data_IF_093794410154
#
_entry.id   IF_093794410154
#
_cell.length_a   1.000
_cell.length_b   1.000
_cell.length_c   1.000
_cell.angle_alpha   90.00
_cell.angle_beta   90.00
_cell.angle_gamma   90.00
#
_symmetry.space_group_name_H-M   'P 1'
#
loop_
_entity.id
_entity.type
_entity.pdbx_description
1 polymer ?
#
# COMPACT_ATOMS: atom_id res chain seq x y z
N UNK A 1 33.38 11.84 6.38
CA UNK A 1 32.30 11.57 6.83
C UNK A 1 32.08 10.33 5.93
N UNK A 2 31.68 8.90 6.46
CA UNK A 2 31.54 7.84 5.40
C UNK A 2 30.01 7.73 5.03
N UNK A 3 29.67 8.02 3.91
CA UNK A 3 28.30 8.36 3.12
C UNK A 3 27.70 6.89 2.84
N UNK A 4 28.18 6.05 2.71
CA UNK A 4 27.75 4.88 2.56
C UNK A 4 27.31 3.81 4.18
N UNK A 5 28.09 4.20 5.19
CA UNK A 5 27.89 3.61 6.57
C UNK A 5 26.46 4.36 6.72
N UNK A 6 26.08 5.46 6.75
CA UNK A 6 25.02 6.99 7.42
C UNK A 6 24.11 5.89 6.48
N UNK A 7 24.13 5.74 5.37
CA UNK A 7 22.79 5.39 4.54
C UNK A 7 21.97 4.10 4.90
N UNK A 8 23.51 3.37 5.44
CA UNK A 8 22.87 1.95 5.79
C UNK A 8 22.25 2.19 7.38
N UNK A 9 22.37 3.33 8.29
CA UNK A 9 21.90 2.85 9.58
C UNK A 9 20.90 3.74 8.91
N UNK A 10 20.47 4.74 8.34
CA UNK A 10 19.44 5.64 8.23
C UNK A 10 18.14 4.19 7.18
N UNK A 11 18.87 3.14 6.36
CA UNK A 11 17.88 2.30 6.29
C UNK A 11 17.50 1.64 7.34
N UNK A 12 17.91 1.16 8.46
CA UNK A 12 17.68 0.61 9.62
C UNK A 12 16.75 1.21 10.63
N UNK A 13 17.06 2.42 10.41
CA UNK A 13 16.07 3.11 11.10
C UNK A 13 14.63 3.53 10.84
N UNK A 14 14.46 3.72 9.48
CA UNK A 14 13.50 3.47 8.82
C UNK A 14 12.64 2.41 8.96
N UNK A 15 13.37 0.77 8.99
CA UNK A 15 12.81 -0.30 9.24
C UNK A 15 12.40 -0.74 10.60
N UNK A 16 13.32 0.30 11.76
CA UNK A 16 12.93 0.30 12.68
C UNK A 16 11.23 0.61 12.88
N UNK A 17 11.74 2.03 12.62
CA UNK A 17 10.16 2.99 12.58
C UNK A 17 9.19 2.04 12.05
N UNK A 18 8.91 1.85 10.85
CA UNK A 18 7.98 1.36 10.00
C UNK A 18 7.46 -0.08 10.85
N UNK A 19 8.10 -0.43 11.76
CA UNK A 19 7.84 -1.99 12.32
C UNK A 19 6.71 -1.40 13.88
N UNK A 20 7.41 -0.30 14.30
CA UNK A 20 6.74 0.35 15.19
C UNK A 20 5.17 0.77 14.64
N UNK A 21 5.16 1.73 13.87
CA UNK A 21 4.32 2.20 12.93
C UNK A 21 3.01 0.94 12.46
N UNK A 22 3.46 -0.22 12.16
CA UNK A 22 2.41 -1.02 11.77
C UNK A 22 2.09 -1.74 13.24
N UNK A 23 2.86 -2.29 14.51
CA UNK A 23 2.44 -2.36 15.20
C UNK A 23 1.22 -1.69 16.12
N UNK A 24 1.45 0.00 15.75
CA UNK A 24 0.88 0.34 16.76
C UNK A 24 -0.72 1.11 16.03
N UNK A 25 -0.40 1.21 14.22
CA UNK A 25 -1.65 2.10 13.60
C UNK A 25 -1.68 1.39 12.63
N UNK A 26 -1.62 -0.23 12.19
CA UNK A 26 -1.97 -0.89 11.89
C UNK A 26 -3.49 -1.45 12.01
N UNK A 27 -3.62 -1.73 11.09
CA UNK A 27 -5.52 -2.09 11.02
C UNK A 27 -5.62 -3.32 9.83
N UNK A 28 -5.54 -4.49 10.32
CA UNK A 28 -5.70 -5.88 9.93
C UNK A 28 -7.18 -5.94 9.25
N UNK A 29 -7.37 -6.46 8.17
CA UNK A 29 -8.96 -6.91 7.96
C UNK A 29 -9.01 -8.17 6.82
N UNK A 30 -9.58 -8.52 6.38
CA UNK A 30 -9.95 -9.87 5.52
C UNK A 30 -10.57 -8.91 4.06
N UNK A 31 -9.80 -10.09 2.97
CA UNK A 31 -10.44 -9.42 2.10
C UNK A 31 -10.00 -10.63 1.12
N UNK A 32 -11.40 -10.78 -0.40
CA UNK A 32 -11.35 -11.76 -1.14
C UNK A 32 -9.99 -12.41 -1.89
N UNK A 33 -9.06 -11.58 -1.66
CA UNK A 33 -7.38 -12.16 -1.69
C UNK A 33 -6.81 -12.70 -0.72
N UNK A 34 -6.89 -12.61 0.95
CA UNK A 34 -6.63 -13.38 1.95
C UNK A 34 -6.33 -12.03 3.11
N UNK A 35 -5.48 -11.92 4.15
CA UNK A 35 -5.64 -11.06 5.43
C UNK A 35 -4.58 -9.51 4.31
N UNK A 36 -5.08 -8.56 4.69
CA UNK A 36 -4.56 -7.63 4.20
C UNK A 36 -4.49 -6.25 5.64
N UNK A 37 -3.53 -5.45 4.99
CA UNK A 37 -2.74 -4.47 6.34
C UNK A 37 -3.16 -3.09 5.78
N UNK A 38 -3.06 -2.01 6.62
CA UNK A 38 -3.46 -0.86 6.07
C UNK A 38 -3.35 -0.06 7.19
N UNK A 39 -1.96 1.03 6.99
CA UNK A 39 -1.11 1.73 8.10
C UNK A 39 -1.54 3.26 7.38
N UNK A 40 -1.52 4.65 8.14
CA UNK A 40 -1.07 5.96 7.67
C UNK A 40 -0.12 5.96 8.52
N UNK A 41 1.04 6.39 7.66
CA UNK A 41 2.45 6.41 7.49
C UNK A 41 3.27 7.53 6.60
N UNK A 42 4.53 8.06 6.75
CA UNK A 42 5.13 8.64 6.13
C UNK A 42 6.22 7.59 5.67
N UNK A 43 6.28 6.50 6.29
CA UNK A 43 7.39 5.81 6.15
C UNK A 43 7.30 4.60 4.70
N UNK A 44 7.43 4.40 3.35
CA UNK A 44 7.10 3.69 2.85
C UNK A 44 7.81 2.39 2.66
N UNK A 45 8.80 2.18 3.79
CA UNK A 45 8.70 0.59 4.10
C UNK A 45 7.62 -0.29 4.93
N UNK A 46 6.96 0.06 5.12
CA UNK A 46 5.86 -0.34 5.33
C UNK A 46 5.33 -1.43 4.91
N UNK A 47 4.85 -0.73 3.45
CA UNK A 47 4.94 -2.09 2.60
C UNK A 47 5.47 -3.19 2.30
N UNK A 48 6.68 -2.84 2.14
CA UNK A 48 7.74 -4.05 1.90
C UNK A 48 7.64 -4.84 3.51
N UNK A 49 7.74 -4.40 4.68
CA UNK A 49 7.55 -5.07 5.98
C UNK A 49 6.09 -5.69 5.68
N UNK A 50 5.20 -5.21 5.51
CA UNK A 50 3.55 -6.33 5.24
C UNK A 50 3.57 -7.04 4.22
N UNK A 51 4.00 -6.87 3.22
CA UNK A 51 4.81 -8.10 1.94
C UNK A 51 5.38 -8.99 2.95
N UNK A 52 6.23 -9.21 3.49
CA UNK A 52 7.36 -9.90 4.48
C UNK A 52 6.24 -10.75 5.24
N UNK A 53 5.55 -9.99 6.31
CA UNK A 53 4.78 -10.56 7.61
C UNK A 53 3.37 -11.36 6.97
N UNK A 54 3.24 -11.35 5.17
CA UNK A 54 2.51 -12.61 5.00
C UNK A 54 0.94 -11.82 4.19
N UNK A 55 1.09 -10.31 4.48
CA UNK A 55 0.24 -10.46 3.88
C UNK A 55 0.05 -10.02 2.30
N UNK A 56 -1.61 -10.14 1.90
CA UNK A 56 -2.02 -10.42 0.80
C UNK A 56 -1.59 -9.05 0.29
N UNK A 57 -2.17 -7.79 0.75
CA UNK A 57 -2.27 -6.54 0.29
C UNK A 57 -1.92 -5.73 1.37
N UNK A 58 -1.02 -4.78 1.36
CA UNK A 58 -0.65 -3.72 2.08
C UNK A 58 -1.31 -2.29 1.27
N UNK A 59 -2.41 -1.63 2.28
CA UNK A 59 -2.50 -0.27 2.28
C UNK A 59 -1.49 1.06 2.80
N UNK A 60 -0.51 1.97 2.22
CA UNK A 60 -0.24 2.87 3.18
C UNK A 60 -1.03 4.21 2.67
N UNK A 61 -1.28 5.11 3.40
CA UNK A 61 -1.75 6.53 3.35
C UNK A 61 -1.07 7.08 3.74
N UNK A 62 -0.38 8.20 3.14
CA UNK A 62 0.44 9.14 3.39
C UNK A 62 -0.29 10.08 4.56
N UNK A 63 0.28 10.19 5.52
CA UNK A 63 -0.52 10.95 6.97
C UNK A 63 -0.35 12.66 6.64
N UNK A 64 0.62 12.58 5.69
CA UNK A 64 0.76 14.55 5.00
C UNK A 64 0.39 15.01 4.07
N UNK A 65 0.36 13.82 3.27
CA UNK A 65 0.44 14.34 1.80
C UNK A 65 -1.43 13.66 1.19
N UNK A 66 -1.51 12.61 1.95
CA UNK A 66 -2.99 12.07 1.78
C UNK A 66 -2.48 10.97 0.53
N UNK A 67 -1.76 10.58 -0.14
CA UNK A 67 -1.25 10.14 -1.17
C UNK A 67 -1.35 8.51 -0.95
N UNK A 68 -2.54 7.60 -1.27
CA UNK A 68 -2.38 5.99 -1.20
C UNK A 68 -1.59 5.28 -1.95
N UNK A 69 -0.98 4.14 -1.22
CA UNK A 69 -0.17 3.39 -2.11
C UNK A 69 -0.85 2.07 -1.29
N UNK A 70 -1.43 0.81 -2.73
CA UNK A 70 -2.00 -0.48 -2.22
C UNK A 70 -0.91 -1.26 -3.06
N UNK A 71 -0.54 -2.33 -2.72
CA UNK A 71 0.00 -3.23 -3.30
C UNK A 71 0.31 -4.70 -2.71
N UNK A 72 -0.33 -5.54 -3.91
CA UNK A 72 -0.07 -6.78 -3.35
C UNK A 72 0.91 -7.55 -3.72
N UNK A 73 1.35 -8.78 -2.44
CA UNK A 73 2.35 -9.40 -2.57
C UNK A 73 2.54 -9.77 -4.02
N UNK A 74 4.15 -9.70 -4.23
CA UNK A 74 4.54 -10.53 -5.48
C UNK A 74 4.13 -12.20 -5.48
N UNK A 75 3.31 -12.83 -6.32
CA UNK A 75 3.38 -14.05 -7.11
C UNK A 75 4.94 -14.92 -6.14
N UNK A 76 4.87 -15.81 -5.31
CA UNK A 76 6.30 -16.68 -4.96
C UNK A 76 6.17 -17.54 -6.10
N UNK A 77 7.46 -17.79 -6.82
CA UNK A 77 7.79 -18.59 -7.63
C UNK A 77 7.64 -20.09 -7.39
N UNK A 78 6.49 -20.60 -7.49
CA UNK A 78 6.25 -22.46 -7.31
C UNK A 78 5.33 -22.37 -6.26
N UNK A 79 4.19 -21.47 -5.88
CA UNK A 79 2.98 -21.34 -5.85
C UNK A 79 2.35 -22.02 -7.11
N UNK A 80 2.02 -23.09 -7.06
CA UNK A 80 0.80 -23.33 -8.16
C UNK A 80 -0.21 -22.34 -8.70
N UNK A 81 -0.54 -23.16 -10.16
CA UNK A 81 -1.73 -22.18 -10.29
C UNK A 81 -3.03 -22.17 -9.86
N UNK A 82 -3.12 -22.43 -8.83
CA UNK A 82 -4.29 -22.49 -7.35
C UNK A 82 -4.00 -21.25 -6.61
N UNK A 83 -3.21 -20.49 -6.52
CA UNK A 83 -2.97 -19.04 -5.46
C UNK A 83 -3.17 -17.98 -6.38
N UNK A 84 -4.58 -17.77 -6.00
CA UNK A 84 -5.52 -16.92 -6.50
C UNK A 84 -4.62 -15.87 -6.69
N UNK A 85 -4.84 -15.06 -8.08
CA UNK A 85 -3.96 -13.92 -8.37
C UNK A 85 -4.36 -12.45 -8.09
N UNK A 86 -3.91 -11.60 -7.28
CA UNK A 86 -4.18 -10.36 -7.16
C UNK A 86 -4.48 -9.77 -8.10
N UNK A 87 -5.85 -9.31 -8.34
CA UNK A 87 -6.32 -8.30 -9.38
C UNK A 87 -7.13 -7.14 -8.95
N UNK A 88 -6.31 -5.64 -9.07
CA UNK A 88 -6.94 -4.66 -8.33
C UNK A 88 -7.75 -3.85 -9.45
N UNK A 89 -8.19 -4.20 -10.48
CA UNK A 89 -9.06 -3.47 -11.55
C UNK A 89 -10.07 -3.29 -11.31
N UNK A 90 -11.01 -4.32 -10.47
CA UNK A 90 -12.26 -3.92 -9.95
C UNK A 90 -12.10 -3.01 -8.48
N UNK A 91 -11.43 -2.82 -7.46
CA UNK A 91 -10.80 -1.84 -6.51
C UNK A 91 -10.88 -0.81 -7.36
N UNK A 92 -10.01 -0.75 -8.86
CA UNK A 92 -9.60 0.87 -9.13
C UNK A 92 -11.12 1.47 -9.63
N UNK A 93 -11.69 0.58 -10.33
CA UNK A 93 -12.75 1.18 -11.16
C UNK A 93 -13.76 1.82 -9.62
N UNK A 94 -14.25 1.31 -8.78
CA UNK A 94 -14.65 1.94 -7.41
C UNK A 94 -13.82 3.09 -6.88
N UNK A 95 -12.97 3.01 -6.79
CA UNK A 95 -12.31 4.20 -6.36
C UNK A 95 -12.09 5.42 -7.24
N UNK A 96 -12.09 4.98 -8.53
CA UNK A 96 -12.45 6.20 -9.63
C UNK A 96 -13.85 6.86 -9.33
N UNK A 97 -14.74 5.58 -9.25
CA UNK A 97 -16.61 6.24 -9.08
C UNK A 97 -16.40 6.84 -7.78
N UNK A 98 -15.98 6.73 -6.61
CA UNK A 98 -16.22 7.14 -5.19
C UNK A 98 -15.27 8.39 -5.32
N UNK A 99 -14.15 8.47 -5.45
CA UNK A 99 -12.95 9.69 -5.59
C UNK A 99 -12.89 10.33 -6.80
N UNK A 100 -14.03 10.84 -7.89
CA UNK A 100 -13.66 11.05 -9.32
C UNK A 100 -12.47 12.36 -9.37
N UNK A 101 -12.45 12.75 -8.21
CA UNK A 101 -11.88 14.07 -8.17
C UNK A 101 -9.63 14.05 -8.07
N UNK A 102 -9.70 12.38 -7.67
CA UNK A 102 -8.50 11.73 -7.36
C UNK A 102 -7.90 11.31 -8.41
N UNK A 103 -6.82 11.78 -7.90
CA UNK A 103 -5.47 10.92 -9.24
C UNK A 103 -5.24 9.21 -9.21
N UNK A 104 -6.31 8.47 -9.26
CA UNK A 104 -5.69 6.68 -9.31
C UNK A 104 -5.39 6.50 -10.54
N UNK A 105 -3.96 5.61 -10.50
CA UNK A 105 -3.58 4.81 -11.14
C UNK A 105 -3.43 3.91 -11.10
N UNK A 106 -3.59 2.68 -11.83
CA UNK A 106 -3.82 1.14 -12.02
C UNK A 106 -1.92 0.94 -12.54
N UNK A 107 -1.23 0.03 -12.24
CA UNK A 107 -0.37 -0.32 -12.93
C UNK A 107 -0.47 -1.46 -13.97
N UNK A 108 0.36 -1.66 -14.89
CA UNK A 108 -0.04 -2.40 -15.80
C UNK A 108 -0.04 -3.70 -15.42
N UNK A 109 0.66 -4.13 -14.27
CA UNK A 109 0.78 -5.93 -13.61
C UNK A 109 -0.91 -5.80 -12.58
N UNK A 110 -1.88 -4.77 -12.50
CA UNK A 110 -2.85 -4.72 -11.76
C UNK A 110 -2.51 -5.31 -10.03
N UNK A 111 -1.35 -5.40 -9.68
CA UNK A 111 -1.16 -5.64 -8.55
C UNK A 111 -0.41 -4.65 -7.45
N UNK A 112 -0.56 -3.51 -8.02
CA UNK A 112 -0.12 -2.18 -7.83
C UNK A 112 -0.98 -0.60 -7.84
N UNK A 113 -1.77 -0.17 -7.03
CA UNK A 113 -2.90 0.80 -7.49
C UNK A 113 -2.18 2.17 -6.41
N UNK A 114 -1.92 2.81 -6.97
CA UNK A 114 -1.25 4.26 -6.55
C UNK A 114 -2.19 5.61 -6.71
N UNK A 115 -2.18 6.34 -5.91
CA UNK A 115 -3.08 7.95 -5.73
C UNK A 115 -1.46 8.59 -5.26
N UNK A 116 -1.57 9.73 -6.16
CA UNK A 116 -0.65 10.42 -6.68
C UNK A 116 1.03 9.96 -6.10
N UNK A 117 1.89 11.31 -6.92
CA UNK A 117 3.50 10.75 -6.82
C UNK A 117 4.65 11.79 -6.74
N UNK A 118 5.19 12.20 -5.87
CA UNK A 118 5.88 12.87 -5.79
C UNK A 118 6.40 13.63 -6.53
N UNK A 119 6.78 12.87 -8.26
CA UNK A 119 7.67 13.34 -9.31
C UNK A 119 6.79 14.42 -10.15
N UNK A 120 5.33 14.18 -10.41
CA UNK A 120 4.38 15.11 -10.84
C UNK A 120 4.38 16.13 -9.79
N UNK A 121 3.91 17.48 -10.46
CA UNK A 121 3.08 18.57 -9.78
C UNK A 121 1.65 18.72 -9.36
N UNK A 122 0.73 17.76 -10.51
CA UNK A 122 -0.35 17.86 -10.77
C UNK A 122 -1.78 16.77 -10.16
N UNK A 123 -0.79 15.83 -9.40
CA UNK A 123 -1.64 14.86 -9.03
C UNK A 123 -2.54 15.35 -7.95
N UNK A 124 -3.62 14.80 -7.70
CA UNK A 124 -4.84 14.77 -6.57
C UNK A 124 -4.83 13.86 -5.61
N UNK A 125 -4.75 13.99 -4.17
CA UNK A 125 -4.33 12.77 -3.34
C UNK A 125 -5.91 12.67 -3.26
N UNK A 126 -5.57 11.55 -2.67
CA UNK A 126 -7.47 10.82 -2.13
C UNK A 126 -8.36 11.81 -1.42
N UNK A 127 -9.13 11.95 -1.21
CA UNK A 127 -10.24 12.64 -0.28
C UNK A 127 -10.43 11.28 0.47
N UNK A 128 -10.67 10.15 0.26
CA UNK A 128 -11.26 9.04 1.54
C UNK A 128 -10.11 8.90 2.57
N UNK A 129 -10.87 8.59 3.42
CA UNK A 129 -10.34 8.24 4.82
C UNK A 129 -9.60 6.78 4.88
N UNK A 130 -8.54 6.15 5.69
CA UNK A 130 -8.40 4.94 6.04
C UNK A 130 -9.19 4.01 5.34
N UNK A 131 -10.30 4.49 6.67
CA UNK A 131 -11.38 3.03 7.23
C UNK A 131 -12.19 3.33 5.50
N UNK A 132 -12.58 3.75 5.52
CA UNK A 132 -13.14 4.10 3.37
C UNK A 132 -12.44 3.39 3.08
N UNK A 133 -10.81 3.25 2.41
CA UNK A 133 -10.67 2.47 1.81
C UNK A 133 -10.31 1.04 2.33
N UNK A 134 -10.49 0.81 3.64
CA UNK A 134 -11.00 -0.48 3.87
C UNK A 134 -11.47 -0.88 3.73
N UNK A 135 -12.86 -0.39 3.91
CA UNK A 135 -14.32 -0.71 3.59
C UNK A 135 -14.59 -1.16 1.98
N UNK A 136 -14.02 -0.49 1.19
CA UNK A 136 -14.34 -0.67 -0.41
C UNK A 136 -13.18 -2.19 -0.26
N UNK A 137 -11.88 -1.92 -0.15
CA UNK A 137 -11.33 -3.51 -0.44
C UNK A 137 -12.39 -4.50 0.41
N UNK A 138 -12.10 -4.41 1.54
CA UNK A 138 -13.20 -5.49 2.13
C UNK A 138 -14.13 -5.71 2.10
N UNK A 139 -15.48 -5.22 0.94
CA UNK A 139 -16.27 -5.56 0.30
C UNK A 139 -16.57 -6.35 -1.24
N UNK A 140 -15.01 -6.09 -1.64
CA UNK A 140 -14.51 -6.52 -3.04
C UNK A 140 -14.92 -8.16 -3.00
#
# INVERSE_FOLDING_TARGET
MCECLDAVLHSFENKVWAEEEIKEKGIEFDTKYGRALAVESLNDTVIKLGQKRGFKLVVRKDSRKGYVRIKATPAKKGEGALAKEVDLTEIYEIFKEKDPKATWFLHVSKKMLLNGSPKSGKMVPSSLSLNDIIAIISNC
#
